data_IF_062729069298
#
_entry.id   IF_062729069298
#
_cell.length_a   1.000
_cell.length_b   1.000
_cell.length_c   1.000
_cell.angle_alpha   90.00
_cell.angle_beta   90.00
_cell.angle_gamma   90.00
#
_symmetry.space_group_name_H-M   'P 1'
#
loop_
_entity.id
_entity.type
_entity.pdbx_description
1 polymer ?
#
# COMPACT_ATOMS: atom_id res chain seq x y z
N UNK A 1 -6.98 -0.41 -15.39
CA UNK A 1 -7.71 -0.41 -14.76
C UNK A 1 -7.59 -1.82 -13.92
N UNK A 2 -7.72 -1.73 -12.62
CA UNK A 2 -7.45 -2.59 -11.87
C UNK A 2 -8.44 -3.09 -10.36
N UNK A 3 -8.66 -4.18 -9.73
CA UNK A 3 -9.02 -4.56 -9.01
C UNK A 3 -8.26 -4.98 -7.33
N UNK A 4 -8.63 -4.16 -6.58
CA UNK A 4 -7.99 -4.20 -5.45
C UNK A 4 -8.08 -5.20 -4.59
N UNK A 5 -6.85 -6.14 -4.57
CA UNK A 5 -7.52 -7.48 -3.64
C UNK A 5 -7.62 -7.84 -2.04
N UNK A 6 -7.52 -6.15 -1.53
CA UNK A 6 -8.07 -6.52 -0.18
C UNK A 6 -9.38 -5.68 0.05
N UNK A 7 -9.89 -4.43 -0.50
CA UNK A 7 -11.20 -3.79 -0.17
C UNK A 7 -12.03 -4.01 -1.59
N UNK A 8 -11.42 -4.69 -2.74
CA UNK A 8 -12.02 -5.22 -4.43
C UNK A 8 -12.75 -3.91 -5.20
N UNK A 9 -12.70 -2.70 -4.63
CA UNK A 9 -12.64 -1.29 -5.60
C UNK A 9 -11.76 -1.41 -6.66
N UNK A 10 -12.63 -1.07 -7.57
CA UNK A 10 -11.92 -1.02 -8.61
C UNK A 10 -10.48 0.79 -8.50
N UNK A 11 -9.50 0.54 -9.07
CA UNK A 11 -7.99 1.71 -9.00
C UNK A 11 -7.72 1.65 -10.41
N UNK A 12 -7.15 3.03 -10.69
CA UNK A 12 -5.81 3.30 -11.66
C UNK A 12 -4.70 2.99 -11.25
N UNK A 13 -3.66 1.99 -11.66
CA UNK A 13 -2.49 1.66 -11.22
C UNK A 13 -1.69 3.07 -11.45
N UNK A 14 -1.95 3.67 -12.71
CA UNK A 14 -1.08 5.31 -13.28
C UNK A 14 -1.49 5.64 -12.66
N UNK A 15 -2.37 6.13 -11.32
CA UNK A 15 -2.54 7.31 -10.49
C UNK A 15 -0.92 7.37 -10.17
N UNK A 16 -0.60 8.95 -9.81
CA UNK A 16 0.35 9.39 -9.08
C UNK A 16 0.24 8.89 -7.43
N UNK A 17 1.37 8.53 -6.65
CA UNK A 17 1.58 8.31 -5.76
C UNK A 17 1.46 9.29 -4.67
N UNK A 18 0.96 9.15 -3.54
CA UNK A 18 1.24 10.17 -2.50
C UNK A 18 2.32 9.58 -1.32
N UNK A 19 3.35 9.92 -0.77
CA UNK A 19 4.30 9.67 0.10
C UNK A 19 3.61 8.49 1.12
N UNK A 20 2.22 8.46 1.77
CA UNK A 20 1.80 7.30 1.77
C UNK A 20 1.86 6.25 1.27
N UNK A 21 1.19 6.44 0.20
CA UNK A 21 0.89 5.32 -1.32
C UNK A 21 2.52 4.74 -1.35
N UNK A 22 3.36 5.29 -1.70
CA UNK A 22 4.77 5.09 -2.14
C UNK A 22 4.99 3.92 -1.09
N UNK A 23 5.52 4.47 0.35
CA UNK A 23 5.60 3.73 1.94
C UNK A 23 4.70 2.54 1.74
N UNK A 24 3.97 2.19 1.19
CA UNK A 24 2.38 0.92 1.03
C UNK A 24 3.55 0.48 0.44
N UNK A 25 3.22 0.91 -0.83
CA UNK A 25 4.10 -0.12 -2.28
C UNK A 25 5.16 -0.78 -1.67
N UNK A 26 6.16 -0.11 -1.15
CA UNK A 26 7.36 -0.45 -0.79
C UNK A 26 7.04 -1.73 0.44
N UNK A 27 6.44 -1.45 1.40
CA UNK A 27 5.52 -2.41 2.38
C UNK A 27 4.78 -3.79 1.74
N UNK A 28 4.40 -3.38 0.34
CA UNK A 28 3.30 -4.55 -0.22
C UNK A 28 4.77 -5.38 -0.89
N UNK A 29 5.66 -4.91 -1.57
CA UNK A 29 6.83 -6.05 -2.14
C UNK A 29 7.42 -6.61 -1.27
N UNK A 30 8.18 -5.61 0.52
CA UNK A 30 8.81 -6.74 1.10
C UNK A 30 8.65 -7.21 2.01
N UNK A 31 7.09 -7.29 2.24
CA UNK A 31 6.71 -7.77 3.46
C UNK A 31 5.24 -8.93 2.71
N UNK A 32 4.83 -8.84 1.73
CA UNK A 32 3.20 -8.74 1.48
C UNK A 32 3.46 -9.93 -0.33
N UNK A 33 4.49 -9.74 -0.79
CA UNK A 33 4.97 -10.16 -2.07
C UNK A 33 3.30 -9.99 -2.91
N UNK A 34 2.95 -8.43 -2.58
CA UNK A 34 1.22 -7.95 -3.39
C UNK A 34 1.83 -6.42 -4.10
N UNK A 35 2.59 -6.45 -4.46
CA UNK A 35 2.65 -4.82 -5.02
C UNK A 35 2.20 -4.91 -6.25
N UNK A 36 1.63 -3.72 -6.31
CA UNK A 36 0.66 -3.15 -7.72
C UNK A 36 -0.28 -4.14 -7.47
N UNK A 37 -1.04 -4.47 -6.20
CA UNK A 37 -2.10 -5.32 -6.31
C UNK A 37 -3.40 -4.37 -5.47
N UNK A 38 -2.95 -3.57 -4.96
CA UNK A 38 -3.87 -2.96 -3.95
C UNK A 38 -3.89 -1.50 -4.52
N UNK A 39 -5.23 -0.23 -4.13
CA UNK A 39 -5.64 0.56 -4.46
C UNK A 39 -4.96 2.30 -3.53
N UNK A 40 -4.84 3.44 -3.66
CA UNK A 40 -3.83 3.86 -3.01
C UNK A 40 -4.48 4.51 -1.51
N UNK A 41 -5.67 3.65 -1.28
CA UNK A 41 -6.14 4.06 0.05
C UNK A 41 -6.00 2.97 0.79
N UNK A 42 -5.66 1.81 0.07
CA UNK A 42 -5.33 0.39 1.00
C UNK A 42 -3.27 0.62 1.31
N UNK A 43 -2.56 1.18 0.01
CA UNK A 43 -1.22 1.07 0.45
C UNK A 43 -1.47 2.56 1.59
N UNK A 44 -1.88 3.63 1.55
CA UNK A 44 -1.94 4.79 2.52
C UNK A 44 -2.14 4.26 3.70
N UNK A 45 -3.22 3.14 3.58
CA UNK A 45 -3.84 2.42 5.40
C UNK A 45 -2.58 1.64 6.03
N UNK A 46 -2.29 0.42 4.74
CA UNK A 46 -0.51 -0.29 5.70
C UNK A 46 0.33 0.59 5.91
N UNK A 47 0.74 1.72 5.22
CA UNK A 47 1.85 2.14 5.54
C UNK A 47 1.37 3.47 7.33
N UNK A 48 0.05 3.88 7.46
CA UNK A 48 -0.15 4.43 8.69
C UNK A 48 -0.17 3.53 9.56
N UNK A 49 -0.48 2.29 9.18
CA UNK A 49 -0.58 1.24 10.02
C UNK A 49 0.35 0.68 10.82
N UNK A 50 1.49 0.06 9.96
CA UNK A 50 3.16 -0.13 9.48
C UNK A 50 3.53 1.01 10.72
N UNK A 51 3.84 2.25 10.33
CA UNK A 51 4.06 3.37 11.26
C UNK A 51 3.87 3.33 12.53
N UNK A 52 2.46 2.82 13.22
CA UNK A 52 1.83 3.06 14.70
C UNK A 52 2.09 1.61 15.01
N UNK A 53 1.97 0.41 14.62
CA UNK A 53 2.05 -0.98 15.56
C UNK A 53 3.43 -1.34 14.82
N UNK A 54 4.11 -1.51 13.85
CA UNK A 54 5.32 -2.24 13.06
C UNK A 54 6.78 -1.45 13.87
N UNK A 55 6.64 -1.33 14.99
CA UNK A 55 8.06 -0.33 15.21
C UNK A 55 9.43 -0.97 14.86
N UNK A 56 9.08 -2.31 14.58
CA UNK A 56 10.43 -2.63 14.15
C UNK A 56 11.21 -2.23 12.60
N UNK A 57 9.90 -1.79 12.31
CA UNK A 57 10.17 -1.31 10.91
C UNK A 57 10.12 0.60 10.88
N UNK A 58 10.35 1.06 12.09
CA UNK A 58 10.21 2.69 11.97
C UNK A 58 11.86 2.95 12.76
N UNK A 59 12.76 2.21 12.08
CA UNK A 59 14.12 2.28 12.45
C UNK A 59 15.28 3.34 11.71
#
# INVERSE_FOLDING_TARGET
MKTCTICKAEFDENEPRTLYGEAGEWLAQEMWDDAGELCMSCLENRARLSMMYCHEMNR
#
